data_IF_491004463183
#
_entry.id   IF_491004463183
#
_cell.length_a   1.000
_cell.length_b   1.000
_cell.length_c   1.000
_cell.angle_alpha   90.00
_cell.angle_beta   90.00
_cell.angle_gamma   90.00
#
_symmetry.space_group_name_H-M   'P 1'
#
loop_
_entity.id
_entity.type
_entity.pdbx_description
1 polymer ?
#
# COMPACT_ATOMS: atom_id res chain seq x y z
N UNK A 1 -4.03 -62.55 -81.14
CA UNK A 1 -4.94 -62.36 -82.99
C UNK A 1 -6.18 -61.58 -81.76
N UNK A 2 -6.12 -59.98 -82.17
CA UNK A 2 -5.86 -58.67 -83.04
C UNK A 2 -5.92 -58.18 -82.33
N UNK A 3 -4.90 -57.36 -82.55
CA UNK A 3 -4.40 -56.01 -82.47
C UNK A 3 -5.25 -54.87 -83.58
N UNK A 4 -5.67 -53.55 -83.37
CA UNK A 4 -6.05 -52.45 -84.01
C UNK A 4 -7.04 -51.15 -83.77
N UNK A 5 -6.38 -50.01 -83.73
CA UNK A 5 -7.13 -48.71 -84.15
C UNK A 5 -7.86 -48.30 -82.46
N UNK A 6 -7.24 -47.29 -82.42
CA UNK A 6 -6.53 -46.31 -82.53
C UNK A 6 -8.06 -45.02 -82.82
N UNK A 7 -8.24 -44.28 -81.82
CA UNK A 7 -8.48 -42.91 -81.87
C UNK A 7 -8.51 -41.89 -80.95
N UNK A 8 -7.77 -41.31 -80.99
CA UNK A 8 -7.51 -39.15 -80.79
C UNK A 8 -7.96 -39.38 -79.58
N UNK A 9 -7.24 -38.23 -78.58
CA UNK A 9 -7.84 -37.42 -77.44
C UNK A 9 -8.41 -35.66 -77.98
N UNK A 10 -9.08 -35.44 -77.47
CA UNK A 10 -9.31 -34.01 -77.08
C UNK A 10 -8.72 -33.58 -75.71
N UNK A 11 -8.14 -32.57 -75.73
CA UNK A 11 -7.15 -31.95 -74.66
C UNK A 11 -8.54 -31.14 -74.04
N UNK A 12 -9.31 -31.40 -72.95
CA UNK A 12 -10.02 -30.72 -72.89
C UNK A 12 -8.99 -29.98 -71.40
N UNK A 13 -8.95 -28.68 -71.68
CA UNK A 13 -8.54 -27.83 -70.56
C UNK A 13 -9.35 -27.83 -69.11
N UNK A 14 -8.23 -27.35 -68.33
CA UNK A 14 -8.84 -27.53 -66.89
C UNK A 14 -9.52 -26.28 -66.75
N UNK A 15 -11.05 -26.39 -66.74
CA UNK A 15 -11.78 -25.40 -66.38
C UNK A 15 -11.81 -24.90 -64.43
N UNK A 16 -11.01 -24.32 -64.14
CA UNK A 16 -11.17 -23.90 -62.80
C UNK A 16 -12.60 -24.16 -62.22
N UNK A 17 -13.01 -24.69 -61.29
CA UNK A 17 -13.71 -24.93 -60.69
C UNK A 17 -14.33 -23.93 -59.83
N UNK A 18 -14.33 -22.59 -60.24
CA UNK A 18 -15.14 -21.42 -59.16
C UNK A 18 -15.59 -21.94 -58.14
N UNK A 19 -16.47 -22.81 -58.19
CA UNK A 19 -17.18 -23.80 -57.05
C UNK A 19 -16.07 -23.69 -55.74
N UNK A 20 -14.75 -24.66 -56.12
CA UNK A 20 -13.87 -24.73 -55.04
C UNK A 20 -13.65 -24.00 -54.07
N UNK A 21 -13.06 -22.63 -54.61
CA UNK A 21 -12.86 -20.97 -54.24
C UNK A 21 -14.09 -20.66 -52.99
N UNK A 22 -15.11 -20.81 -53.87
CA UNK A 22 -17.18 -20.51 -52.99
C UNK A 22 -16.86 -21.10 -51.91
N UNK A 23 -16.73 -22.46 -51.93
CA UNK A 23 -16.69 -23.58 -50.62
C UNK A 23 -15.41 -23.20 -49.75
N UNK A 24 -14.30 -23.18 -50.24
CA UNK A 24 -13.38 -22.78 -49.44
C UNK A 24 -13.36 -21.19 -48.57
N UNK A 25 -14.19 -20.21 -49.37
CA UNK A 25 -14.18 -18.81 -48.62
C UNK A 25 -15.50 -19.41 -47.54
N UNK A 26 -16.60 -19.92 -48.03
CA UNK A 26 -17.62 -20.26 -46.89
C UNK A 26 -17.19 -21.04 -45.68
N UNK A 27 -16.14 -21.55 -45.78
CA UNK A 27 -15.48 -22.86 -44.88
C UNK A 27 -14.55 -22.03 -44.00
N UNK A 28 -13.80 -20.55 -44.92
CA UNK A 28 -12.75 -19.72 -43.63
C UNK A 28 -13.56 -19.35 -43.71
N UNK A 29 -14.78 -18.79 -43.60
CA UNK A 29 -15.74 -17.77 -42.54
C UNK A 29 -16.40 -18.10 -41.45
N UNK A 30 -16.26 -19.24 -41.19
CA UNK A 30 -16.28 -20.41 -39.96
C UNK A 30 -14.99 -20.61 -38.89
N UNK A 31 -14.34 -20.06 -38.71
CA UNK A 31 -13.22 -20.32 -37.57
C UNK A 31 -14.57 -19.32 -36.99
N UNK A 32 -14.98 -19.89 -35.96
CA UNK A 32 -16.28 -19.73 -34.65
C UNK A 32 -14.98 -19.48 -34.17
N UNK A 33 -15.23 -17.72 -34.19
CA UNK A 33 -14.48 -17.21 -32.77
C UNK A 33 -15.52 -17.89 -31.31
N UNK A 34 -14.83 -18.91 -31.39
CA UNK A 34 -15.10 -19.81 -29.61
C UNK A 34 -15.03 -18.30 -29.08
N UNK A 35 -15.61 -17.90 -28.07
CA UNK A 35 -15.06 -17.06 -26.87
C UNK A 35 -13.90 -17.68 -26.03
N UNK A 36 -12.72 -17.37 -26.47
CA UNK A 36 -12.09 -17.93 -25.93
C UNK A 36 -12.12 -17.71 -24.22
N UNK A 37 -13.16 -18.48 -23.60
CA UNK A 37 -13.14 -18.68 -21.68
C UNK A 37 -11.42 -17.85 -21.50
N UNK A 38 -11.66 -16.86 -20.66
CA UNK A 38 -10.15 -16.33 -20.50
C UNK A 38 -10.04 -16.93 -19.18
N UNK A 39 -9.76 -18.12 -18.77
CA UNK A 39 -9.65 -18.79 -17.21
C UNK A 39 -8.13 -19.35 -17.78
N UNK A 40 -7.63 -18.35 -16.52
CA UNK A 40 -5.99 -18.23 -16.09
C UNK A 40 -6.02 -19.92 -15.52
N UNK A 41 -4.75 -20.24 -16.47
CA UNK A 41 -4.34 -21.51 -16.43
C UNK A 41 -4.20 -22.75 -15.54
N UNK A 42 -3.89 -21.63 -13.75
CA UNK A 42 -3.70 -22.46 -12.93
C UNK A 42 -5.46 -22.34 -12.47
N UNK A 43 -6.49 -22.17 -13.17
CA UNK A 43 -7.46 -21.85 -12.53
C UNK A 43 -8.54 -22.56 -13.22
N UNK A 44 -9.86 -22.99 -12.45
CA UNK A 44 -10.82 -23.67 -12.69
C UNK A 44 -12.06 -22.25 -12.80
N UNK A 45 -12.52 -22.91 -13.91
CA UNK A 45 -13.66 -21.75 -13.83
C UNK A 45 -14.80 -22.39 -14.67
N UNK A 46 -16.09 -22.19 -13.74
CA UNK A 46 -17.09 -22.84 -14.02
C UNK A 46 -18.47 -21.89 -14.01
N UNK A 47 -18.79 -21.76 -15.07
CA UNK A 47 -20.40 -21.26 -15.65
C UNK A 47 -21.55 -21.73 -15.13
N UNK A 48 -22.28 -21.17 -14.26
CA UNK A 48 -23.59 -21.39 -13.76
C UNK A 48 -24.57 -20.94 -13.31
N UNK A 49 -25.50 -20.78 -14.00
CA UNK A 49 -26.54 -19.96 -14.50
C UNK A 49 -26.49 -18.38 -14.67
N UNK A 50 -25.57 -18.15 -15.23
CA UNK A 50 -25.13 -17.12 -15.39
C UNK A 50 -24.06 -15.97 -14.46
N UNK A 51 -23.47 -17.01 -13.61
CA UNK A 51 -22.93 -16.84 -12.68
C UNK A 51 -21.44 -17.64 -12.75
N UNK A 52 -20.63 -16.78 -13.28
CA UNK A 52 -18.98 -17.11 -13.47
C UNK A 52 -18.48 -17.06 -11.66
N UNK A 53 -17.97 -18.39 -11.74
CA UNK A 53 -17.11 -18.83 -10.35
C UNK A 53 -15.49 -19.43 -10.65
N UNK A 54 -14.88 -18.60 -10.25
CA UNK A 54 -13.72 -18.73 -10.42
C UNK A 54 -12.94 -19.54 -9.36
N UNK A 55 -12.24 -20.74 -8.93
CA UNK A 55 -11.65 -21.99 -8.41
C UNK A 55 -9.88 -21.51 -8.87
N UNK A 56 -9.32 -21.37 -7.70
CA UNK A 56 -7.66 -21.27 -7.58
C UNK A 56 -7.05 -21.41 -6.21
N UNK A 57 -8.02 -22.39 -5.84
CA UNK A 57 -7.42 -22.67 -4.33
C UNK A 57 -6.18 -24.00 -4.47
N UNK A 58 -5.24 -23.69 -3.63
CA UNK A 58 -4.12 -24.96 -3.59
C UNK A 58 -3.77 -24.69 -4.85
N UNK A 59 -3.60 -23.89 -5.30
CA UNK A 59 -2.46 -23.53 -6.30
C UNK A 59 -1.36 -22.88 -6.54
N UNK A 60 -0.93 -22.79 -4.99
CA UNK A 60 0.84 -22.32 -4.70
C UNK A 60 1.15 -21.07 -5.32
N UNK A 61 -0.34 -20.17 -5.22
CA UNK A 61 -0.14 -19.11 -6.27
C UNK A 61 0.34 -17.82 -5.29
N UNK A 62 1.47 -16.76 -6.16
CA UNK A 62 2.49 -16.18 -4.73
C UNK A 62 1.87 -14.89 -5.04
N UNK A 63 0.77 -14.78 -6.07
CA UNK A 63 0.15 -13.37 -6.69
C UNK A 63 -1.53 -13.65 -7.25
N UNK A 64 -2.28 -12.17 -7.32
CA UNK A 64 -3.81 -12.88 -7.48
C UNK A 64 -3.25 -12.39 -8.80
N UNK A 65 -4.13 -13.98 -9.89
CA UNK A 65 -3.88 -13.30 -11.39
C UNK A 65 -4.85 -12.37 -11.88
N UNK A 66 -4.33 -11.86 -13.27
CA UNK A 66 -4.93 -10.40 -13.70
C UNK A 66 -5.50 -10.97 -15.12
N UNK A 67 -4.98 -12.30 -15.48
CA UNK A 67 -6.23 -12.70 -16.91
C UNK A 67 -7.69 -13.09 -16.11
N UNK A 68 -8.03 -12.73 -15.49
CA UNK A 68 -9.70 -13.05 -14.33
C UNK A 68 -10.54 -12.76 -15.62
N UNK A 69 -11.63 -13.82 -15.96
CA UNK A 69 -12.88 -13.21 -16.57
C UNK A 69 -13.41 -12.46 -15.66
N UNK A 70 -13.81 -10.92 -16.66
CA UNK A 70 -14.92 -9.88 -16.38
C UNK A 70 -16.15 -10.12 -16.15
N UNK A 71 -16.34 -11.37 -16.06
CA UNK A 71 -18.12 -11.60 -15.40
C UNK A 71 -18.09 -12.58 -14.17
N UNK A 72 -16.51 -12.44 -13.44
CA UNK A 72 -16.69 -13.04 -12.50
C UNK A 72 -17.33 -12.42 -11.40
N UNK A 73 -17.98 -13.78 -10.53
CA UNK A 73 -18.97 -13.14 -9.16
C UNK A 73 -18.52 -13.66 -8.34
N UNK A 74 -17.71 -14.85 -8.17
CA UNK A 74 -17.12 -15.45 -6.58
C UNK A 74 -15.95 -15.90 -7.34
N UNK A 75 -15.12 -15.15 -6.44
CA UNK A 75 -13.39 -15.58 -6.64
C UNK A 75 -12.70 -16.23 -5.51
N UNK A 76 -12.16 -17.73 -5.73
CA UNK A 76 -11.97 -18.12 -4.56
C UNK A 76 -10.49 -18.68 -4.66
N UNK A 77 -9.83 -17.48 -3.68
CA UNK A 77 -8.48 -17.82 -4.14
C UNK A 77 -7.50 -18.62 -3.29
N UNK A 78 -7.93 -19.16 -2.05
CA UNK A 78 -7.69 -19.88 -0.57
C UNK A 78 -6.62 -20.74 -0.55
N UNK A 79 -6.34 -20.77 0.11
CA UNK A 79 -4.94 -21.65 0.30
C UNK A 79 -4.06 -21.21 -0.46
N UNK A 80 -3.25 -19.72 -0.49
CA UNK A 80 -2.40 -20.13 -1.76
C UNK A 80 -1.58 -19.26 -0.79
N UNK A 81 -0.47 -19.11 -1.71
CA UNK A 81 0.85 -18.34 -0.85
C UNK A 81 0.97 -16.82 -1.24
N UNK A 82 -0.50 -16.08 -1.42
CA UNK A 82 -0.52 -14.91 -1.71
C UNK A 82 0.06 -13.67 -0.77
N UNK A 83 0.91 -12.86 -0.82
CA UNK A 83 1.64 -11.72 0.29
C UNK A 83 1.33 -10.35 0.15
N UNK A 84 0.27 -10.20 -1.03
CA UNK A 84 0.22 -8.72 -0.69
C UNK A 84 -0.74 -8.65 -1.91
N UNK A 85 -1.56 -7.52 -1.84
CA UNK A 85 -2.84 -7.35 -2.68
C UNK A 85 -2.77 -5.87 -3.38
N UNK A 86 -2.09 -5.83 -4.54
CA UNK A 86 -2.19 -4.08 -5.09
C UNK A 86 -3.22 -4.10 -5.61
N UNK A 87 -3.03 -2.64 -5.80
CA UNK A 87 -4.00 -1.27 -6.08
C UNK A 87 -4.35 -1.82 -7.62
N UNK A 88 -5.86 -1.53 -7.32
CA UNK A 88 -6.77 -2.10 -8.69
C UNK A 88 -6.63 -3.43 -8.65
N UNK A 89 -6.21 -4.40 -7.73
CA UNK A 89 -6.52 -6.01 -8.17
C UNK A 89 -7.44 -6.47 -9.03
N UNK A 90 -9.07 -5.74 -8.48
CA UNK A 90 -10.41 -6.47 -8.73
C UNK A 90 -10.81 -5.37 -9.81
N UNK A 91 -10.30 -4.56 -10.22
CA UNK A 91 -10.58 -3.02 -10.41
C UNK A 91 -12.04 -3.35 -12.07
N UNK A 92 -11.77 -4.52 -13.18
CA UNK A 92 -12.15 -5.37 -13.90
C UNK A 92 -13.49 -5.94 -13.85
N UNK A 93 -13.39 -5.80 -12.79
CA UNK A 93 -14.68 -7.60 -11.97
C UNK A 93 -15.85 -6.65 -11.86
N UNK A 94 -15.85 -5.76 -12.10
CA UNK A 94 -17.51 -5.28 -11.76
C UNK A 94 -19.02 -5.87 -11.38
N UNK A 95 -18.77 -7.29 -11.52
CA UNK A 95 -19.53 -8.51 -11.06
C UNK A 95 -19.29 -9.15 -9.71
N UNK A 96 -18.12 -8.51 -9.01
CA UNK A 96 -17.73 -9.51 -7.72
C UNK A 96 -18.17 -9.16 -6.69
N UNK A 97 -18.95 -10.40 -6.10
CA UNK A 97 -19.64 -10.09 -4.89
C UNK A 97 -19.09 -11.07 -4.03
N UNK A 98 -18.04 -12.10 -4.16
CA UNK A 98 -16.87 -12.61 -3.26
C UNK A 98 -15.87 -13.22 -3.53
N UNK A 99 -15.21 -12.65 -2.27
CA UNK A 99 -13.59 -12.94 -2.57
C UNK A 99 -13.27 -13.69 -1.60
N UNK A 100 -12.41 -14.71 -1.62
CA UNK A 100 -12.06 -15.91 -0.20
C UNK A 100 -10.67 -15.71 -0.94
N UNK A 101 -10.00 -14.99 0.13
CA UNK A 101 -8.54 -14.80 0.18
C UNK A 101 -7.76 -15.48 1.54
N UNK A 102 -9.00 -16.47 2.30
CA UNK A 102 -8.49 -16.99 3.28
C UNK A 102 -7.23 -17.95 3.02
N UNK A 103 -6.71 -18.08 4.43
CA UNK A 103 -5.26 -19.22 4.79
C UNK A 103 -4.25 -18.80 3.42
N UNK A 104 -4.00 -17.37 3.62
CA UNK A 104 -3.07 -17.01 2.39
C UNK A 104 -1.76 -16.01 3.29
N UNK A 105 -0.76 -15.94 2.90
CA UNK A 105 0.42 -15.03 3.72
C UNK A 105 0.24 -13.70 3.43
N UNK A 106 -0.70 -12.91 3.30
CA UNK A 106 -1.00 -11.37 3.09
C UNK A 106 -0.46 -10.64 4.26
N UNK A 107 0.40 -9.90 4.35
CA UNK A 107 0.73 -9.36 5.43
C UNK A 107 0.58 -7.66 4.76
N UNK A 108 0.45 -6.96 3.55
CA UNK A 108 0.02 -5.87 3.04
C UNK A 108 -0.53 -5.54 2.03
N UNK A 109 -1.34 -4.16 1.66
CA UNK A 109 -2.92 -4.11 1.17
C UNK A 109 -2.03 -2.84 0.37
N UNK A 110 -2.14 -2.42 -1.07
CA UNK A 110 -2.61 -1.37 -1.25
C UNK A 110 -3.85 -0.33 -0.94
N UNK A 111 -3.59 1.10 -0.73
CA UNK A 111 -4.74 1.70 -0.29
C UNK A 111 -5.93 1.77 -1.51
N UNK A 112 -5.93 1.27 -2.55
CA UNK A 112 -6.71 1.16 -3.72
C UNK A 112 -6.98 -0.77 -4.23
N UNK A 113 -6.62 -1.43 -2.96
CA UNK A 113 -6.73 -2.84 -3.28
C UNK A 113 -7.99 -3.23 -3.98
N UNK A 114 -9.37 -2.71 -3.56
CA UNK A 114 -10.45 -3.24 -3.78
C UNK A 114 -11.33 -2.28 -4.65
N UNK A 115 -10.70 -1.21 -5.42
CA UNK A 115 -11.35 -0.40 -6.16
C UNK A 115 -11.65 -0.95 -7.29
N UNK A 116 -12.77 -0.22 -7.34
CA UNK A 116 -13.49 -0.88 -8.83
C UNK A 116 -14.80 -1.61 -8.27
N UNK A 117 -14.59 -2.23 -7.11
CA UNK A 117 -15.75 -3.56 -6.61
C UNK A 117 -16.04 -3.45 -5.21
N UNK A 118 -16.09 -2.05 -4.76
CA UNK A 118 -16.44 -1.32 -3.51
C UNK A 118 -17.72 -1.30 -3.18
N UNK A 119 -19.07 -1.23 -4.36
CA UNK A 119 -20.47 -1.36 -4.83
C UNK A 119 -20.95 -2.78 -5.19
N UNK A 120 -20.11 -3.45 -5.12
CA UNK A 120 -20.63 -4.95 -5.89
C UNK A 120 -20.36 -6.06 -5.03
N UNK A 121 -19.09 -5.95 -4.29
CA UNK A 121 -18.40 -7.00 -3.20
C UNK A 121 -19.68 -7.31 -2.19
N UNK A 122 -19.90 -8.17 -1.56
CA UNK A 122 -20.96 -8.47 -0.75
C UNK A 122 -20.01 -9.25 0.48
N UNK A 123 -18.86 -10.02 0.15
CA UNK A 123 -18.03 -11.06 0.95
C UNK A 123 -16.71 -10.75 0.68
N UNK A 124 -16.10 -10.42 1.73
CA UNK A 124 -14.56 -10.78 1.76
C UNK A 124 -13.83 -11.31 2.98
N UNK A 125 -13.39 -12.45 2.88
CA UNK A 125 -12.34 -13.35 3.45
C UNK A 125 -11.48 -13.43 3.35
N UNK A 126 -10.65 -12.26 4.82
CA UNK A 126 -9.18 -12.40 5.12
C UNK A 126 -8.28 -13.02 6.05
N UNK A 127 -9.19 -14.30 6.52
CA UNK A 127 -9.14 -14.79 7.17
C UNK A 127 -7.61 -15.60 7.53
N UNK A 128 -6.73 -16.03 8.89
CA UNK A 128 -5.92 -16.89 8.72
C UNK A 128 -4.50 -16.06 7.31
N UNK A 129 -4.41 -14.90 8.14
CA UNK A 129 -3.28 -14.02 6.47
C UNK A 129 -2.50 -13.42 7.81
N UNK A 130 -1.24 -12.84 7.88
CA UNK A 130 -0.24 -12.31 8.69
C UNK A 130 -0.35 -10.72 8.40
N UNK A 131 -1.79 -10.41 8.27
CA UNK A 131 -2.23 -9.04 8.09
C UNK A 131 -2.08 -7.95 9.84
N UNK A 132 -0.87 -7.06 9.46
CA UNK A 132 -0.87 -6.49 10.64
C UNK A 132 -1.91 -4.74 11.44
N UNK A 133 -1.77 -4.40 9.85
CA UNK A 133 -2.26 -3.36 9.76
C UNK A 133 -3.16 -3.39 8.68
N UNK A 134 -4.87 -2.39 8.12
CA UNK A 134 -4.99 -1.92 7.20
C UNK A 134 -5.31 -0.60 6.60
N UNK A 135 -4.66 -0.27 5.77
CA UNK A 135 -5.09 1.31 4.94
C UNK A 135 -6.19 1.56 5.16
N UNK A 136 -6.70 2.39 5.89
CA UNK A 136 -8.21 3.17 5.85
C UNK A 136 -9.15 3.21 4.52
N UNK A 137 -8.55 4.11 3.43
CA UNK A 137 -8.55 4.31 2.45
C UNK A 137 -8.43 3.05 1.44
N UNK A 138 -8.40 1.92 1.49
CA UNK A 138 -8.31 0.19 0.77
C UNK A 138 -10.06 -0.33 1.18
N UNK A 139 -10.51 -0.22 2.82
CA UNK A 139 -11.88 -0.38 2.75
C UNK A 139 -12.73 0.77 3.05
N UNK A 140 -12.31 1.88 2.40
CA UNK A 140 -13.36 2.93 2.67
C UNK A 140 -14.50 2.82 1.46
N UNK A 141 -15.74 3.16 1.93
CA UNK A 141 -16.64 2.67 1.18
C UNK A 141 -17.18 1.52 0.75
N UNK A 142 -16.22 0.55 1.60
CA UNK A 142 -16.82 -1.22 1.33
C UNK A 142 -18.13 -1.09 2.27
N UNK A 143 -19.22 -1.70 1.64
CA UNK A 143 -19.87 -2.41 2.48
C UNK A 143 -20.09 -3.92 2.70
N UNK A 144 -19.56 -4.41 2.18
CA UNK A 144 -19.11 -6.27 2.39
C UNK A 144 -19.54 -6.38 3.83
N UNK A 145 -19.23 -7.83 4.08
CA UNK A 145 -19.14 -8.47 4.95
C UNK A 145 -17.89 -9.13 4.91
N UNK A 146 -17.12 -8.45 6.41
CA UNK A 146 -15.32 -8.77 6.03
C UNK A 146 -14.73 -9.52 7.43
N UNK A 147 -14.54 -10.86 7.03
CA UNK A 147 -13.90 -11.18 7.72
C UNK A 147 -12.50 -11.49 7.57
N UNK A 148 -11.67 -10.87 9.30
CA UNK A 148 -10.79 -10.56 9.71
C UNK A 148 -10.34 -11.38 11.00
N UNK A 149 -10.29 -12.49 11.05
CA UNK A 149 -9.85 -13.39 11.89
C UNK A 149 -8.68 -13.73 11.83
N UNK A 150 -8.46 -14.63 12.70
CA UNK A 150 -6.78 -15.26 12.88
C UNK A 150 -5.32 -14.27 12.15
N UNK A 151 -5.75 -13.19 12.24
CA UNK A 151 -4.61 -12.13 11.67
C UNK A 151 -3.95 -11.94 12.94
N UNK A 152 -1.98 -11.16 12.93
CA UNK A 152 -1.56 -10.67 13.93
C UNK A 152 -1.65 -9.16 13.92
N UNK A 153 -3.14 -8.76 14.50
CA UNK A 153 -3.36 -7.11 14.36
C UNK A 153 -2.70 -6.62 15.35
N UNK A 154 -2.14 -5.87 14.44
CA UNK A 154 -1.11 -4.52 15.41
C UNK A 154 -2.19 -3.20 15.95
N UNK A 155 -2.89 -3.20 17.46
CA UNK A 155 -3.89 -2.47 17.45
C UNK A 155 -3.18 -0.95 18.04
N UNK A 156 -3.80 0.18 16.64
CA UNK A 156 -3.06 1.23 16.78
C UNK A 156 -4.47 2.22 16.52
N UNK A 157 -4.43 3.73 16.16
CA UNK A 157 -5.06 4.69 15.82
C UNK A 157 -5.72 3.70 14.58
N UNK A 158 -5.39 3.69 13.83
CA UNK A 158 -5.27 3.52 12.60
C UNK A 158 -6.60 2.66 11.93
N UNK A 159 -6.04 1.29 12.87
CA UNK A 159 -6.72 -0.02 12.76
C UNK A 159 -8.43 0.19 13.65
N UNK A 160 -8.48 1.09 14.84
CA UNK A 160 -9.63 1.61 15.20
C UNK A 160 -10.37 2.09 14.65
N UNK A 161 -9.97 3.34 13.91
CA UNK A 161 -10.91 3.94 13.19
C UNK A 161 -11.21 2.99 11.87
N UNK A 162 -10.61 2.48 11.05
CA UNK A 162 -10.88 1.22 9.93
C UNK A 162 -12.21 0.83 10.74
N UNK A 163 -11.65 -0.09 11.72
CA UNK A 163 -12.68 -0.96 12.29
C UNK A 163 -14.56 -0.29 12.67
N UNK A 164 -14.38 0.73 12.82
CA UNK A 164 -15.32 1.15 13.55
C UNK A 164 -16.66 1.90 11.85
N UNK A 165 -15.68 1.83 10.89
CA UNK A 165 -16.56 1.57 9.41
C UNK A 165 -16.73 0.16 9.18
N UNK A 166 -15.93 -0.44 9.86
CA UNK A 166 -15.94 -1.94 8.49
C UNK A 166 -17.08 -2.49 9.30
N UNK A 167 -17.59 -3.48 8.38
CA UNK A 167 -19.16 -4.71 8.55
C UNK A 167 -18.34 -5.41 9.32
N UNK A 168 -17.73 -6.10 10.22
CA UNK A 168 -17.30 -8.04 10.71
C UNK A 168 -18.59 -8.20 10.12
N UNK A 169 -18.29 -9.44 10.43
CA UNK A 169 -19.23 -10.70 10.41
C UNK A 169 -19.16 -10.87 12.30
N UNK A 170 -20.44 -11.53 12.73
CA UNK A 170 -20.54 -11.49 14.07
C UNK A 170 -19.86 -12.96 13.98
N UNK A 171 -20.15 -13.31 13.60
CA UNK A 171 -19.39 -15.34 13.83
C UNK A 171 -18.53 -15.00 14.23
N UNK A 172 -17.19 -14.28 13.21
CA UNK A 172 -15.89 -14.54 13.06
C UNK A 172 -15.11 -13.19 14.05
N UNK A 173 -16.16 -12.03 14.44
CA UNK A 173 -15.72 -10.96 15.17
C UNK A 173 -15.47 -10.94 16.72
N UNK A 174 -14.94 -12.26 17.22
CA UNK A 174 -14.79 -12.79 18.73
C UNK A 174 -13.60 -13.56 18.38
N UNK A 175 -12.71 -14.06 16.80
CA UNK A 175 -11.45 -14.35 17.13
C UNK A 175 -10.94 -12.94 16.47
N UNK A 176 -10.88 -11.86 16.35
CA UNK A 176 -10.38 -10.84 15.82
C UNK A 176 -9.51 -10.55 17.09
N UNK A 177 -8.03 -10.98 17.17
CA UNK A 177 -7.35 -10.50 18.56
C UNK A 177 -6.62 -9.48 18.73
N UNK A 178 -6.44 -8.49 18.90
CA UNK A 178 -4.76 -7.73 18.89
C UNK A 178 -4.06 -8.83 19.72
N UNK A 179 -2.97 -8.95 18.59
CA UNK A 179 -1.91 -9.70 18.72
C UNK A 179 -0.19 -8.71 19.29
N UNK A 180 -0.33 -7.71 19.09
CA UNK A 180 -0.12 -6.47 19.78
C UNK A 180 -0.54 -4.88 19.81
N UNK A 181 0.19 -4.24 20.30
CA UNK A 181 -0.95 -2.83 20.46
C UNK A 181 0.21 -1.68 20.91
N UNK A 182 -0.25 -0.61 20.99
CA UNK A 182 0.49 0.40 21.36
C UNK A 182 0.12 0.53 22.84
N UNK A 183 -0.61 0.03 23.87
CA UNK A 183 -0.72 -0.26 25.21
C UNK A 183 -0.73 -1.87 25.46
N UNK A 184 0.49 -2.33 26.35
CA UNK A 184 0.67 -3.66 26.34
C UNK A 184 -0.43 -4.28 26.91
N UNK A 185 -1.49 -3.51 27.61
CA UNK A 185 -2.75 -3.34 28.56
C UNK A 185 -3.47 -4.86 27.31
N UNK A 186 -3.70 -4.50 26.15
CA UNK A 186 -4.31 -4.48 25.15
C UNK A 186 -4.18 -5.65 24.24
N UNK A 187 -3.35 -5.62 24.27
CA UNK A 187 -2.19 -7.06 23.78
C UNK A 187 -2.88 -8.37 24.54
N UNK A 188 -3.46 -8.98 23.30
CA UNK A 188 -4.33 -10.73 23.25
C UNK A 188 -5.64 -10.29 23.97
N UNK A 189 -5.78 -9.41 23.53
CA UNK A 189 -7.60 -8.66 23.99
C UNK A 189 -8.45 -8.69 22.39
N UNK A 190 -9.57 -9.18 22.43
CA UNK A 190 -10.40 -9.21 21.31
C UNK A 190 -10.55 -7.72 20.68
N UNK A 191 -10.62 -7.44 19.50
CA UNK A 191 -11.11 -6.23 19.08
C UNK A 191 -11.84 -4.99 19.67
N UNK A 192 -13.22 -6.19 19.76
CA UNK A 192 -14.85 -5.77 20.16
C UNK A 192 -14.67 -5.27 21.86
N UNK A 193 -13.97 -5.54 22.17
CA UNK A 193 -13.75 -5.20 23.88
C UNK A 193 -12.77 -4.32 23.79
N UNK A 194 -11.86 -3.87 22.52
CA UNK A 194 -11.06 -2.49 22.73
C UNK A 194 -12.05 -1.44 22.28
N UNK A 195 -13.20 -1.86 21.19
CA UNK A 195 -13.84 -0.82 20.78
C UNK A 195 -14.83 -0.25 21.60
N UNK A 196 -15.20 -1.28 22.74
CA UNK A 196 -16.42 -1.26 23.78
C UNK A 196 -15.87 -0.33 25.06
N UNK A 197 -14.25 -0.81 25.40
CA UNK A 197 -13.86 -0.15 26.55
C UNK A 197 -13.51 1.38 26.38
N UNK A 198 -14.31 2.11 25.39
CA UNK A 198 -14.63 3.66 25.38
C UNK A 198 -12.65 4.25 25.34
N UNK A 199 -11.58 3.32 25.12
CA UNK A 199 -10.07 3.77 24.75
C UNK A 199 -10.29 4.21 23.29
N UNK A 200 -9.63 5.55 23.18
CA UNK A 200 -9.14 6.35 21.75
C UNK A 200 -7.44 6.57 21.26
N UNK A 201 -7.16 5.18 21.05
CA UNK A 201 -5.72 5.29 20.76
C UNK A 201 -5.15 6.28 19.61
N UNK A 202 -5.93 7.13 19.09
CA UNK A 202 -5.72 8.23 18.60
C UNK A 202 -5.18 9.60 19.36
N UNK A 203 -6.08 9.34 20.80
CA UNK A 203 -5.76 10.75 21.48
C UNK A 203 -4.22 10.50 22.28
N UNK A 204 -3.75 9.45 22.34
CA UNK A 204 -2.49 8.91 23.16
C UNK A 204 -1.53 9.75 22.08
N UNK A 205 -1.96 9.42 21.22
CA UNK A 205 -0.89 9.56 19.81
C UNK A 205 -0.65 11.56 19.72
N UNK A 206 -1.64 12.07 19.89
CA UNK A 206 -1.59 13.45 20.17
C UNK A 206 -0.90 13.87 21.90
N UNK A 207 -1.06 13.46 22.88
CA UNK A 207 -0.39 13.53 24.19
C UNK A 207 1.52 12.61 24.02
N UNK A 208 1.80 12.02 23.30
CA UNK A 208 2.65 11.89 23.43
C UNK A 208 3.79 13.11 22.71
N UNK A 209 3.02 13.70 21.12
CA UNK A 209 3.55 14.64 20.09
C UNK A 209 3.40 15.66 21.35
N UNK A 210 2.60 16.17 21.81
CA UNK A 210 2.71 17.44 22.71
C UNK A 210 3.97 17.65 23.61
N UNK A 211 4.10 16.59 24.58
CA UNK A 211 5.07 16.16 25.25
C UNK A 211 6.92 16.10 24.80
N UNK A 212 6.70 15.77 23.63
CA UNK A 212 7.82 15.76 22.90
C UNK A 212 8.08 17.19 22.27
N UNK A 213 7.47 17.59 21.70
CA UNK A 213 7.28 18.92 21.73
C UNK A 213 7.82 20.25 22.39
N UNK A 214 6.96 19.92 23.46
CA UNK A 214 7.49 20.92 24.82
C UNK A 214 9.15 20.35 25.37
N UNK A 215 9.06 19.35 25.19
CA UNK A 215 10.53 18.96 25.56
C UNK A 215 12.04 19.15 24.72
N UNK A 216 11.65 19.21 23.35
CA UNK A 216 12.32 20.32 22.56
C UNK A 216 12.52 21.34 22.05
N UNK A 217 11.07 22.17 22.95
CA UNK A 217 10.95 23.60 22.61
C UNK A 217 11.82 23.85 24.07
N UNK A 218 11.68 23.55 25.17
CA UNK A 218 12.70 23.62 26.43
C UNK A 218 14.47 23.01 26.05
N UNK A 219 14.53 22.40 25.10
CA UNK A 219 15.40 21.80 24.81
C UNK A 219 16.53 23.32 24.19
N UNK A 220 15.33 23.63 23.02
CA UNK A 220 16.08 25.11 22.13
C UNK A 220 15.76 26.58 23.01
N UNK A 221 15.03 26.71 23.90
CA UNK A 221 15.42 27.68 24.65
C UNK A 221 16.45 27.53 25.88
N UNK A 222 16.60 26.72 26.27
CA UNK A 222 18.17 26.26 27.65
C UNK A 222 19.28 26.65 26.28
N UNK A 223 19.25 26.32 25.03
CA UNK A 223 20.32 26.12 23.53
C UNK A 223 20.49 27.78 24.06
N UNK A 224 19.38 28.87 23.44
CA UNK A 224 19.56 29.84 22.91
C UNK A 224 20.07 30.58 24.21
N UNK A 225 19.50 30.73 25.09
CA UNK A 225 19.61 31.08 26.55
C UNK A 225 20.98 30.95 27.02
N UNK A 226 21.28 30.21 26.88
CA UNK A 226 23.23 29.76 27.18
C UNK A 226 23.84 30.28 26.23
N UNK A 227 23.44 30.16 24.63
CA UNK A 227 24.19 30.98 24.18
C UNK A 227 24.36 32.55 24.06
N UNK A 228 22.90 33.46 24.28
CA UNK A 228 23.19 34.88 24.60
C UNK A 228 24.28 34.99 25.63
N UNK A 229 23.76 34.19 27.03
CA UNK A 229 24.80 34.51 28.49
C UNK A 229 26.46 34.66 27.82
N UNK A 230 27.09 33.11 27.18
CA UNK A 230 28.15 32.82 26.47
C UNK A 230 28.29 34.25 25.60
N UNK A 231 27.52 35.02 24.76
CA UNK A 231 27.71 35.87 23.77
C UNK A 231 27.74 37.70 24.39
N UNK A 232 26.86 37.26 25.64
CA UNK A 232 27.32 38.41 26.29
C UNK A 232 28.63 38.22 27.51
N UNK A 233 28.68 37.13 27.90
CA UNK A 233 30.03 37.31 28.83
C UNK A 233 31.21 37.31 27.78
N UNK A 234 31.13 36.96 27.36
CA UNK A 234 32.65 36.86 25.72
C UNK A 234 32.35 38.58 25.51
N UNK A 235 31.64 39.21 24.90
CA UNK A 235 31.95 40.67 24.58
C UNK A 235 31.88 41.58 25.60
N UNK A 236 31.51 41.73 26.94
CA UNK A 236 31.77 41.92 27.97
C UNK A 236 33.85 41.82 28.30
N UNK A 237 34.15 40.06 28.00
CA UNK A 237 35.59 40.20 28.69
C UNK A 237 36.45 41.22 27.44
N UNK A 238 36.14 40.95 26.17
CA UNK A 238 36.83 41.35 25.25
C UNK A 238 36.82 43.21 25.28
N UNK A 239 35.15 43.83 25.79
CA UNK A 239 34.74 45.31 26.09
C UNK A 239 36.04 45.33 27.52
N UNK A 240 36.38 44.74 28.05
CA UNK A 240 37.22 44.85 29.32
C UNK A 240 39.05 45.37 29.05
N UNK A 241 38.76 44.24 28.07
CA UNK A 241 40.59 44.25 27.83
C UNK A 241 41.29 45.05 26.82
N UNK A 242 39.98 45.46 25.43
CA UNK A 242 40.10 46.71 25.29
C UNK A 242 39.97 47.87 26.73
N UNK A 243 39.34 48.33 26.87
CA UNK A 243 39.52 49.17 27.99
C UNK A 243 41.05 49.52 28.93
N UNK A 244 41.15 48.11 29.24
CA UNK A 244 42.86 47.41 29.98
C UNK A 244 43.96 48.43 28.96
N UNK A 245 43.81 47.64 27.53
CA UNK A 245 44.66 47.95 26.35
C UNK A 245 45.20 49.55 26.60
N UNK A 246 43.68 50.61 26.27
CA UNK A 246 43.41 52.39 26.46
C UNK A 246 43.96 52.39 27.68
N UNK A 247 44.28 52.18 28.72
CA UNK A 247 44.62 52.28 30.22
C UNK A 247 45.95 52.26 29.92
N UNK A 248 46.31 51.18 29.31
CA UNK A 248 48.31 50.68 29.06
C UNK A 248 49.07 51.72 28.22
N UNK A 249 47.86 52.48 27.83
CA UNK A 249 48.63 53.88 26.46
C UNK A 249 49.27 54.93 27.50
N UNK A 250 50.70 55.56 27.01
CA UNK A 250 50.72 56.76 27.89
C UNK A 250 49.87 58.09 27.41
N UNK A 251 49.50 58.26 28.84
CA UNK A 251 48.88 59.79 28.79
C UNK A 251 49.36 61.03 28.02
N UNK A 252 48.51 61.63 26.95
CA UNK A 252 49.47 63.05 26.22
C UNK A 252 50.00 63.88 27.67
N UNK A 253 49.90 64.19 28.58
CA UNK A 253 50.62 64.69 29.61
C UNK A 253 51.65 64.17 29.90
N UNK A 254 52.20 62.78 29.97
CA UNK A 254 53.51 62.34 29.92
C UNK A 254 54.30 62.47 28.79
N UNK A 255 53.89 62.35 27.92
CA UNK A 255 54.83 62.61 26.35
C UNK A 255 55.26 64.08 26.53
N UNK A 256 54.62 64.81 26.69
CA UNK A 256 54.70 66.40 26.46
C UNK A 256 55.39 66.63 27.62
N UNK A 257 55.75 66.06 28.93
CA UNK A 257 56.90 66.42 30.09
C UNK A 257 58.60 65.31 29.30
N UNK A 258 58.64 64.36 28.95
CA UNK A 258 59.13 63.65 28.21
C UNK A 258 59.97 64.69 26.93
N UNK A 259 59.40 65.07 26.53
CA UNK A 259 59.63 65.88 25.21
C UNK A 259 60.04 67.10 25.64
N UNK A 260 59.87 67.90 26.84
CA UNK A 260 60.43 69.24 27.21
C UNK A 260 61.17 68.87 28.11
N UNK A 261 61.73 67.47 28.58
CA UNK A 261 63.07 67.31 29.43
C UNK A 261 64.10 66.38 28.46
N UNK A 262 64.09 66.54 27.12
CA UNK A 262 64.64 66.31 26.28
C UNK A 262 65.49 67.46 25.19
N UNK A 263 64.33 68.48 25.41
CA UNK A 263 64.63 69.88 24.43
C UNK A 263 65.75 70.46 25.65
N UNK A 264 65.84 70.26 26.82
CA UNK A 264 67.00 70.95 27.14
C UNK A 264 68.34 70.08 27.89
N UNK A 265 68.34 69.07 26.70
CA UNK A 265 69.82 68.49 26.59
C UNK A 265 69.98 69.05 25.18
N UNK A 266 70.56 69.88 24.30
CA UNK A 266 71.51 70.28 23.48
C UNK A 266 71.97 71.34 23.77
#
# INVERSE_FOLDING_TARGET
MQDLAGHDMPKKSPIFDGFALLWALLFGLFIASTPVMACPASCHCIEKSGMTVVQCMSRNLEKIPSDLPRDTVVLLLASNHITHIPNHAFKELHYLQEVDLSNNEIETMDVGAFQGVSDSLLVLDLSNNRIQSVPKEAFARLRAKISLSNNPWHCECTLQEVLRELRLDPETVNEVICHTAVQEEYAGKPVIQVLDSGINFCNFHHKTTDVAMFVTMFGWFTMVIAYVIYYVRHNQEDARRHLEYLKSLPSSSQISKDFDTISTVL
#
